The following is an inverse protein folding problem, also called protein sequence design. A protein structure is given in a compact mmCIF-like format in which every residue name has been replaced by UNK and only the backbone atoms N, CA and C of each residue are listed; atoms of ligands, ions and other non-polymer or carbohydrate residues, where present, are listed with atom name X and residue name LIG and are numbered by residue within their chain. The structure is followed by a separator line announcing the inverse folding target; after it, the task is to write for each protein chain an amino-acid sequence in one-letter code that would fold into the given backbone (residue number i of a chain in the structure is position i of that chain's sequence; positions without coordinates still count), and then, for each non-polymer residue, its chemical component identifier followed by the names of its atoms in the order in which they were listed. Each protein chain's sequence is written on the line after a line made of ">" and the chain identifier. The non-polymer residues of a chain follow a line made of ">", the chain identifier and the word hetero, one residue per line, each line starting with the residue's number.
data_IF_748103778809
#
_entry.id   IF_748103778809
#
_cell.length_a   1.000
_cell.length_b   1.000
_cell.length_c   1.000
_cell.angle_alpha   90.00
_cell.angle_beta   90.00
_cell.angle_gamma   90.00
#
_symmetry.space_group_name_H-M   'P 1'
#
loop_
_entity.id
_entity.type
_entity.pdbx_description
1 polymer ?
#
# COMPACT_ATOMS: atom_id res chain seq x y z
N UNK A 1 6.64 7.74 -23.57
CA UNK A 1 5.26 7.78 -23.73
C UNK A 1 4.69 8.63 -22.08
N UNK A 2 5.57 8.44 -20.73
CA UNK A 2 5.33 9.48 -19.74
C UNK A 2 5.79 10.69 -19.61
N UNK A 3 6.96 11.26 -20.59
CA UNK A 3 6.92 12.71 -20.80
C UNK A 3 5.90 13.69 -21.90
N UNK A 4 4.81 12.61 -22.12
CA UNK A 4 4.00 13.29 -22.84
C UNK A 4 2.27 12.38 -22.08
N UNK A 5 2.44 12.55 -21.71
CA UNK A 5 1.31 12.04 -20.66
C UNK A 5 0.06 10.94 -21.54
N UNK A 6 1.06 10.30 -22.25
CA UNK A 6 -0.03 9.33 -23.50
C UNK A 6 -0.88 8.41 -22.82
N UNK A 7 -0.41 7.99 -21.44
CA UNK A 7 -1.68 7.04 -20.79
C UNK A 7 -3.00 7.88 -20.21
N UNK A 8 -2.70 8.95 -19.78
CA UNK A 8 -4.07 10.19 -20.03
C UNK A 8 -4.54 10.65 -20.97
N UNK A 9 -4.29 10.17 -22.10
CA UNK A 9 -5.00 10.52 -23.62
C UNK A 9 -5.65 9.36 -23.48
N UNK A 10 -5.40 8.21 -23.23
CA UNK A 10 -5.57 7.01 -23.93
C UNK A 10 -6.07 5.93 -22.96
N UNK A 11 -7.44 6.37 -22.25
CA UNK A 11 -7.33 5.76 -20.82
C UNK A 11 -7.56 4.01 -20.88
N UNK A 12 -8.28 3.68 -22.30
CA UNK A 12 -7.92 2.02 -22.22
C UNK A 12 -7.24 1.32 -22.92
N UNK A 13 -5.98 1.91 -22.76
CA UNK A 13 -4.42 1.61 -23.19
C UNK A 13 -4.07 1.17 -22.13
N UNK A 14 -3.49 -0.02 -22.21
CA UNK A 14 -2.83 -0.76 -21.23
C UNK A 14 -1.47 -1.25 -21.64
N UNK A 15 -0.68 -0.86 -20.93
CA UNK A 15 1.02 -1.19 -21.38
C UNK A 15 1.71 -1.89 -20.25
N UNK A 16 2.09 -2.57 -20.51
CA UNK A 16 3.55 -3.31 -19.64
C UNK A 16 4.65 -3.80 -19.68
N UNK A 17 5.50 -2.96 -19.31
CA UNK A 17 6.72 -3.02 -18.92
C UNK A 17 7.49 -4.11 -18.76
N UNK A 18 8.27 -4.51 -19.25
CA UNK A 18 8.31 -5.69 -19.45
C UNK A 18 10.20 -5.83 -18.15
N UNK A 19 10.88 -6.69 -17.76
CA UNK A 19 12.13 -6.93 -16.86
C UNK A 19 11.73 -5.70 -15.69
N UNK A 20 10.67 -5.44 -14.86
CA UNK A 20 10.88 -4.06 -13.78
C UNK A 20 10.97 -3.45 -14.27
N UNK A 21 10.56 -2.60 -15.27
CA UNK A 21 10.90 -1.64 -15.85
C UNK A 21 12.21 -1.56 -16.26
N UNK A 22 13.28 -2.21 -16.49
CA UNK A 22 14.42 -2.46 -16.49
C UNK A 22 15.55 -1.46 -15.29
N UNK A 23 15.74 -0.23 -15.64
CA UNK A 23 16.46 0.82 -14.83
C UNK A 23 15.13 1.84 -14.46
N UNK A 24 14.34 1.44 -15.11
CA UNK A 24 13.02 2.86 -15.00
C UNK A 24 13.21 3.24 -13.11
N UNK A 25 12.85 2.60 -12.25
CA UNK A 25 12.77 2.85 -11.00
C UNK A 25 13.75 3.91 -10.13
N UNK A 26 15.17 3.10 -11.23
CA UNK A 26 16.50 4.13 -10.51
C UNK A 26 16.63 5.06 -11.17
N UNK A 27 16.35 5.55 -12.64
CA UNK A 27 16.22 6.33 -13.22
C UNK A 27 15.15 7.98 -13.48
N UNK A 28 14.30 7.44 -12.20
CA UNK A 28 12.74 8.10 -12.19
C UNK A 28 13.45 9.55 -11.45
N UNK A 29 14.09 9.49 -10.21
CA UNK A 29 14.47 10.56 -9.56
C UNK A 29 15.23 11.52 -10.40
N UNK A 30 16.37 10.52 -11.27
CA UNK A 30 16.68 11.70 -12.30
C UNK A 30 16.18 12.33 -13.15
N UNK A 31 15.45 11.74 -13.58
CA UNK A 31 14.04 12.05 -14.98
C UNK A 31 13.05 13.37 -14.03
N UNK A 32 12.91 13.47 -13.41
CA UNK A 32 11.96 14.49 -12.28
C UNK A 32 12.63 15.17 -12.12
N UNK A 33 14.46 15.13 -11.10
CA UNK A 33 14.54 16.52 -11.44
C UNK A 33 15.61 17.28 -13.01
N UNK A 34 15.36 16.77 -13.71
CA UNK A 34 15.75 17.32 -14.90
C UNK A 34 14.42 17.85 -15.81
N UNK A 35 13.61 17.23 -15.22
CA UNK A 35 11.57 17.57 -16.09
C UNK A 35 11.55 19.28 -15.52
N UNK A 36 11.85 19.96 -15.02
CA UNK A 36 11.53 21.73 -14.78
C UNK A 36 12.68 22.27 -15.70
N UNK A 37 13.97 21.50 -16.12
CA UNK A 37 14.84 22.09 -17.17
C UNK A 37 14.39 21.88 -18.30
N UNK A 38 13.76 20.79 -19.33
CA UNK A 38 13.02 20.30 -19.92
C UNK A 38 12.04 21.44 -20.06
N UNK A 39 11.26 21.57 -19.60
CA UNK A 39 10.05 22.40 -19.36
C UNK A 39 10.07 23.96 -19.56
N UNK A 40 11.74 24.41 -19.00
CA UNK A 40 11.75 25.95 -19.01
C UNK A 40 12.14 26.00 -20.57
N UNK A 41 12.84 25.26 -21.28
CA UNK A 41 13.17 24.69 -22.63
C UNK A 41 12.45 24.49 -23.59
N UNK A 42 11.32 24.39 -23.30
CA UNK A 42 9.97 23.71 -23.98
C UNK A 42 10.25 22.35 -25.02
N UNK A 43 10.95 21.69 -24.33
CA UNK A 43 11.45 20.08 -24.74
C UNK A 43 10.04 19.40 -24.10
N UNK A 44 9.65 19.48 -23.08
CA UNK A 44 8.35 18.88 -22.87
C UNK A 44 7.68 19.58 -22.24
N UNK A 45 6.14 19.18 -21.92
CA UNK A 45 5.07 19.92 -21.16
C UNK A 45 4.82 19.14 -19.77
N UNK A 46 3.81 19.96 -18.90
CA UNK A 46 3.63 19.38 -17.41
C UNK A 46 3.52 18.10 -17.46
N UNK A 47 4.50 16.99 -16.37
CA UNK A 47 4.55 15.79 -16.25
C UNK A 47 3.48 15.60 -15.32
N UNK A 48 2.73 14.85 -15.35
CA UNK A 48 2.19 13.79 -14.43
C UNK A 48 2.65 12.58 -13.87
N UNK A 49 3.31 13.12 -13.15
CA UNK A 49 4.83 11.53 -12.77
C UNK A 49 3.88 10.38 -12.05
N UNK A 50 3.45 10.68 -10.98
CA UNK A 50 2.91 9.78 -9.85
C UNK A 50 1.15 8.95 -11.22
N UNK A 51 0.24 10.09 -11.49
CA UNK A 51 -0.67 8.92 -12.99
C UNK A 51 0.35 8.25 -13.46
N UNK A 52 0.97 8.94 -14.36
CA UNK A 52 1.51 8.13 -15.98
C UNK A 52 2.49 6.65 -15.27
N UNK A 53 3.22 6.71 -13.75
CA UNK A 53 3.91 5.55 -13.58
C UNK A 53 3.05 4.39 -13.04
N UNK A 54 1.75 4.99 -12.15
CA UNK A 54 0.73 4.13 -11.62
C UNK A 54 -0.11 3.17 -12.47
N UNK A 55 -0.34 3.99 -13.89
CA UNK A 55 -0.94 3.51 -14.53
C UNK A 55 -0.44 2.44 -15.63
N UNK A 56 1.24 2.57 -15.43
CA UNK A 56 1.64 1.07 -16.03
C UNK A 56 1.70 -0.11 -15.43
N UNK A 57 1.17 -0.67 -16.15
CA UNK A 57 1.79 -2.37 -15.61
C UNK A 57 3.56 -3.02 -15.44
N UNK A 58 3.94 -3.57 -15.01
CA UNK A 58 5.30 -4.06 -14.97
C UNK A 58 5.27 -5.74 -14.89
N UNK A 59 5.83 -6.48 -15.93
CA UNK A 59 6.15 -7.78 -15.84
C UNK A 59 7.57 -7.80 -14.22
N UNK A 60 7.68 -8.70 -13.44
CA UNK A 60 8.69 -9.36 -12.73
C UNK A 60 9.83 -10.42 -13.23
N UNK A 61 9.69 -10.54 -14.81
CA UNK A 61 11.28 -11.23 -15.08
C UNK A 61 12.24 -10.75 -14.96
N UNK A 62 12.83 -12.05 -14.24
CA UNK A 62 14.49 -11.33 -13.47
C UNK A 62 14.55 -11.05 -12.07
N UNK A 63 13.05 -11.02 -12.10
CA UNK A 63 13.28 -10.41 -10.37
C UNK A 63 12.90 -11.25 -9.58
N UNK A 64 14.05 -11.79 -8.90
CA UNK A 64 14.62 -13.15 -8.26
C UNK A 64 15.02 -12.63 -6.61
N UNK A 65 14.25 -11.14 -6.47
CA UNK A 65 14.45 -11.01 -4.95
C UNK A 65 14.01 -9.78 -4.16
N UNK A 66 13.46 -10.31 -3.04
CA UNK A 66 12.64 -8.77 -2.50
C UNK A 66 12.70 -7.44 -2.56
N UNK A 67 14.21 -7.34 -2.16
CA UNK A 67 14.97 -5.95 -2.32
C UNK A 67 14.13 -5.53 -4.08
N UNK A 68 14.07 -6.42 -4.96
CA UNK A 68 13.81 -5.39 -6.38
C UNK A 68 12.17 -5.56 -6.21
N UNK A 69 11.39 -6.29 -5.91
CA UNK A 69 9.90 -6.46 -5.91
C UNK A 69 9.90 -4.80 -4.90
N UNK A 70 10.71 -4.55 -3.63
CA UNK A 70 10.55 -3.28 -3.03
C UNK A 70 10.36 -2.03 -3.52
N UNK A 71 11.88 -2.40 -4.38
CA UNK A 71 12.02 -1.15 -5.28
C UNK A 71 10.54 -1.02 -6.51
N UNK A 72 10.47 -1.79 -7.26
CA UNK A 72 9.37 -1.80 -8.41
C UNK A 72 7.96 -0.72 -7.13
N UNK A 73 7.71 -1.55 -6.05
CA UNK A 73 6.71 -0.76 -4.98
C UNK A 73 7.13 0.75 -4.60
N UNK A 74 8.01 1.13 -5.09
CA UNK A 74 8.64 2.67 -4.75
C UNK A 74 7.97 3.40 -5.92
N UNK A 75 7.53 2.60 -7.48
CA UNK A 75 7.45 3.29 -8.02
C UNK A 75 5.26 3.01 -8.77
N UNK A 76 4.94 1.84 -8.25
CA UNK A 76 3.95 1.17 -8.50
C UNK A 76 3.48 0.46 -7.44
N UNK A 77 1.67 0.16 -7.69
CA UNK A 77 1.14 -0.54 -6.16
C UNK A 77 1.20 -2.39 -6.74
N UNK A 78 1.24 -2.87 -6.23
CA UNK A 78 1.40 -4.28 -6.59
C UNK A 78 -0.14 -4.60 -7.59
N UNK A 79 -1.31 -4.48 -7.68
CA UNK A 79 -2.09 -4.70 -8.63
C UNK A 79 -1.71 -4.08 -9.90
N UNK A 80 -0.61 -4.07 -10.06
CA UNK A 80 0.21 -3.32 -10.76
C UNK A 80 1.74 -4.50 -11.72
N UNK A 81 2.01 -4.93 -10.92
CA UNK A 81 3.13 -6.25 -10.84
C UNK A 81 2.59 -7.55 -11.48
N UNK A 82 2.92 -7.59 -12.34
CA UNK A 82 2.50 -9.17 -12.83
C UNK A 82 3.78 -10.03 -13.13
N UNK A 83 3.64 -11.65 -12.80
CA UNK A 83 4.53 -12.49 -13.09
C UNK A 83 4.98 -12.62 -14.16
N UNK A 84 6.27 -12.44 -14.93
CA UNK A 84 6.75 -12.30 -16.12
C UNK A 84 7.91 -13.56 -15.98
N UNK A 85 8.47 -14.41 -17.24
CA UNK A 85 8.77 -16.01 -17.14
C UNK A 85 9.96 -15.61 -18.28
N UNK A 86 9.99 -14.37 -18.90
CA UNK A 86 10.65 -14.31 -20.49
C UNK A 86 11.05 -15.61 -21.06
N UNK A 87 10.09 -16.54 -21.24
CA UNK A 87 9.95 -17.82 -22.21
C UNK A 87 9.45 -17.09 -23.55
N UNK A 88 10.04 -17.46 -24.58
CA UNK A 88 10.80 -18.72 -24.56
C UNK A 88 13.02 -18.22 -24.70
N UNK A 89 12.95 -16.98 -24.20
CA UNK A 89 14.47 -16.89 -24.20
C UNK A 89 15.19 -17.35 -22.69
N UNK A 90 14.43 -17.48 -21.84
CA UNK A 90 15.18 -18.63 -20.53
C UNK A 90 14.16 -19.86 -20.65
N UNK A 91 15.81 -20.77 -20.52
CA UNK A 91 15.49 -22.11 -20.38
C UNK A 91 14.35 -22.78 -19.13
N UNK A 92 13.43 -23.24 -19.73
CA UNK A 92 12.35 -24.28 -18.92
C UNK A 92 12.73 -24.61 -17.32
N UNK A 93 13.62 -24.47 -16.79
CA UNK A 93 14.56 -25.36 -16.07
C UNK A 93 14.95 -24.19 -14.92
N UNK A 94 15.37 -22.98 -15.65
CA UNK A 94 15.61 -21.62 -14.80
C UNK A 94 14.38 -21.09 -14.68
N UNK A 95 13.43 -21.03 -15.13
CA UNK A 95 12.23 -20.40 -14.88
C UNK A 95 11.26 -21.08 -13.84
N UNK A 96 11.63 -22.26 -13.93
CA UNK A 96 11.31 -23.33 -13.04
C UNK A 96 11.55 -22.65 -11.53
N UNK A 97 13.47 -22.86 -11.42
CA UNK A 97 14.05 -22.34 -10.37
C UNK A 97 13.19 -21.02 -9.79
N UNK A 98 13.28 -20.08 -10.60
CA UNK A 98 13.25 -18.80 -10.64
C UNK A 98 11.88 -18.37 -10.15
N UNK A 99 10.88 -19.21 -10.78
CA UNK A 99 8.94 -19.41 -10.00
C UNK A 99 9.13 -19.73 -8.63
N UNK A 100 9.58 -20.91 -8.22
CA UNK A 100 10.43 -21.32 -7.02
C UNK A 100 10.81 -20.45 -6.28
N UNK A 101 11.51 -19.64 -6.07
CA UNK A 101 12.49 -18.98 -5.42
C UNK A 101 11.48 -17.73 -5.12
N UNK A 102 10.62 -17.09 -6.42
CA UNK A 102 9.95 -16.02 -6.27
C UNK A 102 8.16 -16.46 -5.43
N UNK A 103 7.94 -17.44 -5.32
CA UNK A 103 6.78 -17.95 -4.29
C UNK A 103 7.70 -17.97 -2.90
N UNK A 104 8.64 -18.72 -2.80
CA UNK A 104 8.82 -19.00 -1.62
C UNK A 104 9.41 -17.19 -0.93
N UNK A 105 10.02 -16.47 -0.95
CA UNK A 105 10.01 -15.18 -0.82
C UNK A 105 8.55 -14.24 -0.70
N UNK A 106 7.71 -14.35 -1.94
CA UNK A 106 6.35 -14.24 -1.42
C UNK A 106 5.83 -14.44 -0.31
N UNK A 107 6.20 -15.63 0.31
CA UNK A 107 5.79 -16.23 1.35
C UNK A 107 6.15 -15.86 2.64
N UNK A 108 7.57 -15.89 2.51
CA UNK A 108 7.88 -15.71 3.61
C UNK A 108 7.93 -14.15 4.27
N UNK A 109 8.21 -13.37 3.56
CA UNK A 109 8.49 -11.61 3.42
C UNK A 109 6.83 -11.42 4.00
N UNK A 110 6.83 -10.76 5.47
CA UNK A 110 5.75 -9.98 5.62
C UNK A 110 5.26 -8.89 4.80
N UNK A 111 5.40 -8.36 4.27
CA UNK A 111 5.71 -6.91 4.01
C UNK A 111 5.01 -7.11 2.02
N UNK A 112 5.35 -8.55 1.76
CA UNK A 112 5.33 -8.96 0.35
C UNK A 112 3.99 -10.44 0.33
N UNK A 113 3.70 -10.99 1.46
CA UNK A 113 3.12 -11.96 1.24
C UNK A 113 1.30 -12.00 0.84
N UNK A 114 0.75 -10.93 1.62
CA UNK A 114 -0.31 -10.17 1.10
C UNK A 114 -0.86 -9.95 0.14
N UNK A 115 0.82 -9.81 -0.88
CA UNK A 115 -0.17 -9.53 -2.14
C UNK A 115 0.69 -10.87 -3.45
N UNK A 116 0.93 -11.81 -2.49
CA UNK A 116 1.54 -13.12 -3.34
C UNK A 116 0.73 -13.77 -4.64
N UNK A 117 -0.56 -14.01 -4.59
CA UNK A 117 -1.74 -14.22 -4.89
C UNK A 117 -1.93 -13.19 -6.35
N UNK A 118 -2.08 -12.07 -5.95
CA UNK A 118 -2.06 -11.02 -6.97
C UNK A 118 -0.86 -10.84 -7.71
N UNK A 119 0.21 -11.31 -7.37
CA UNK A 119 1.58 -10.67 -8.38
C UNK A 119 1.79 -12.17 -9.13
N UNK A 120 1.39 -13.10 -8.80
CA UNK A 120 1.38 -14.82 -9.14
C UNK A 120 0.50 -14.48 -10.49
N UNK A 121 -0.44 -14.17 -10.28
CA UNK A 121 -1.39 -14.70 -11.57
C UNK A 121 -2.85 -13.83 -11.06
N UNK A 122 -3.31 -13.01 -10.37
CA UNK A 122 -4.64 -12.58 -10.28
C UNK A 122 -4.46 -11.22 -11.56
N UNK A 123 -3.56 -10.59 -10.93
CA UNK A 123 -3.41 -9.36 -11.97
C UNK A 123 -2.93 -9.65 -13.36
N UNK A 124 -2.64 -10.59 -13.75
CA UNK A 124 -2.45 -11.09 -15.20
C UNK A 124 -4.15 -11.86 -15.52
N UNK A 125 -4.87 -12.44 -15.05
CA UNK A 125 -5.95 -13.00 -15.07
C UNK A 125 -7.10 -11.73 -15.38
N UNK A 126 -6.91 -10.75 -14.59
CA UNK A 126 -7.76 -9.80 -14.76
C UNK A 126 -7.84 -8.54 -15.96
N UNK A 127 -6.25 -8.24 -16.22
CA UNK A 127 -5.71 -7.70 -17.54
C UNK A 127 -5.78 -7.97 -18.85
N UNK A 128 -5.84 -9.64 -18.74
CA UNK A 128 -6.47 -10.19 -19.75
C UNK A 128 -7.71 -10.77 -20.48
N UNK A 129 -8.61 -9.86 -19.22
CA UNK A 129 -10.03 -10.18 -19.26
C UNK A 129 -10.51 -11.72 -19.11
N UNK A 130 -9.62 -12.67 -18.40
CA UNK A 130 -10.19 -14.05 -17.56
C UNK A 130 -10.53 -13.80 -16.51
N UNK A 131 -10.46 -12.95 -15.66
CA UNK A 131 -11.45 -12.87 -14.37
C UNK A 131 -11.81 -10.91 -14.44
N UNK A 132 -13.25 -11.07 -14.38
CA UNK A 132 -14.54 -9.94 -14.15
C UNK A 132 -13.54 -8.61 -12.64
N UNK A 133 -13.30 -9.56 -12.00
CA UNK A 133 -12.87 -8.78 -10.50
C UNK A 133 -11.26 -8.53 -10.73
N UNK A 134 -11.80 -7.13 -10.58
CA UNK A 134 -9.89 -6.48 -10.30
C UNK A 134 -9.22 -6.63 -9.10
N UNK A 135 -8.12 -7.31 -8.92
CA UNK A 135 -7.55 -7.41 -7.81
C UNK A 135 -7.23 -5.93 -7.12
N UNK A 136 -6.97 -6.31 -5.85
CA UNK A 136 -7.25 -4.82 -5.24
C UNK A 136 -5.75 -5.18 -4.16
N UNK A 137 -4.87 -4.40 -4.18
CA UNK A 137 -3.42 -4.65 -3.35
C UNK A 137 -4.26 -4.25 -2.12
N UNK A 138 -5.29 -3.45 -1.33
CA UNK A 138 -6.30 -3.58 -0.66
C UNK A 138 -7.28 -4.31 -0.57
N UNK A 139 -7.10 -5.20 0.28
CA UNK A 139 -7.91 -6.40 0.10
C UNK A 139 -10.06 -6.04 -0.10
N UNK A 140 -10.00 -6.92 -0.74
CA UNK A 140 -11.63 -6.60 -0.98
C UNK A 140 -12.43 -5.76 0.22
N UNK A 141 -13.07 -4.28 -0.81
CA UNK A 141 -13.71 -3.78 -0.04
C UNK A 141 -14.35 -4.05 1.03
N UNK A 142 -14.94 -5.39 0.71
CA UNK A 142 -15.91 -6.25 1.69
C UNK A 142 -14.80 -6.57 2.59
N UNK A 143 -13.50 -6.54 2.95
CA UNK A 143 -12.86 -7.67 3.99
C UNK A 143 -12.04 -6.88 4.63
N UNK A 144 -12.28 -5.46 4.56
CA UNK A 144 -11.80 -4.40 5.17
C UNK A 144 -12.28 -3.71 6.73
N UNK A 145 -11.61 -3.71 7.78
CA UNK A 145 -12.69 -3.31 9.24
C UNK A 145 -12.30 -1.86 8.91
N UNK A 146 -13.46 -1.15 9.41
CA UNK A 146 -13.64 0.05 9.53
C UNK A 146 -13.77 0.40 11.10
N UNK A 147 -13.75 0.57 11.76
CA UNK A 147 -14.37 0.80 12.87
C UNK A 147 -13.41 2.63 13.79
N UNK A 148 -14.58 2.97 14.56
CA UNK A 148 -14.30 4.27 15.54
C UNK A 148 -13.66 3.73 16.81
N UNK A 149 -12.62 3.76 17.51
CA UNK A 149 -12.30 3.66 19.04
C UNK A 149 -12.90 4.88 19.63
N UNK A 150 -13.51 4.54 20.43
CA UNK A 150 -14.50 5.41 21.05
C UNK A 150 -13.75 5.40 22.70
N UNK A 151 -12.88 6.21 22.91
CA UNK A 151 -12.07 6.34 24.60
C UNK A 151 -12.07 7.28 25.18
N UNK A 152 -12.64 6.97 26.59
CA UNK A 152 -12.50 7.92 27.71
C UNK A 152 -11.14 7.99 28.50
N UNK A 153 -10.51 8.65 28.36
CA UNK A 153 -9.29 8.46 29.62
C UNK A 153 -9.40 9.94 30.96
N UNK A 154 -8.94 9.06 31.81
CA UNK A 154 -8.78 9.66 33.29
C UNK A 154 -8.29 10.44 32.86
N UNK A 155 -8.77 11.95 33.66
CA UNK A 155 -8.09 13.65 33.53
C UNK A 155 -6.69 13.02 33.77
N UNK A 156 -6.11 12.71 34.96
CA UNK A 156 -5.07 12.63 35.55
C UNK A 156 -3.93 12.02 34.45
N UNK A 157 -4.40 11.13 33.67
CA UNK A 157 -3.28 10.23 32.70
C UNK A 157 -3.28 11.08 31.17
N UNK A 158 -4.33 11.87 30.81
CA UNK A 158 -4.45 12.07 29.61
C UNK A 158 -2.76 12.26 28.85
N UNK A 159 -2.13 13.21 29.36
CA UNK A 159 -0.67 13.50 28.92
C UNK A 159 0.04 12.53 28.47
N UNK A 160 0.04 11.23 29.60
CA UNK A 160 1.14 9.98 29.14
C UNK A 160 0.16 8.99 28.35
N UNK A 161 -1.06 9.03 28.28
CA UNK A 161 -2.19 8.33 27.62
C UNK A 161 -1.55 8.69 25.89
N UNK A 162 -1.61 10.07 25.59
CA UNK A 162 -1.76 10.67 24.55
C UNK A 162 0.18 10.12 23.93
N UNK A 163 0.95 10.11 24.68
CA UNK A 163 2.74 9.84 24.22
C UNK A 163 2.31 8.41 23.52
N UNK A 164 1.57 7.37 24.57
CA UNK A 164 1.83 5.89 24.37
C UNK A 164 0.76 5.71 22.65
N UNK A 165 -0.10 6.77 22.60
CA UNK A 165 -1.36 6.42 21.81
C UNK A 165 -0.37 6.94 20.75
N UNK A 166 0.22 8.30 20.61
CA UNK A 166 1.12 8.50 19.56
C UNK A 166 2.51 8.11 18.80
N UNK A 167 2.78 7.13 19.65
CA UNK A 167 3.99 6.17 20.00
C UNK A 167 3.39 4.69 18.76
N UNK A 168 1.96 4.07 19.22
CA UNK A 168 1.56 3.11 18.55
C UNK A 168 1.34 3.51 17.46
N UNK A 169 0.50 4.43 16.94
CA UNK A 169 -0.08 4.56 15.76
C UNK A 169 1.22 5.14 14.52
N UNK A 170 1.87 5.99 15.21
CA UNK A 170 3.14 6.28 14.30
C UNK A 170 4.13 4.55 13.96
N UNK A 171 4.25 3.87 15.05
CA UNK A 171 5.01 2.36 14.88
C UNK A 171 4.37 1.35 14.05
N UNK A 172 2.69 1.60 13.85
CA UNK A 172 1.72 0.61 13.04
C UNK A 172 1.38 1.17 12.09
N UNK A 173 1.66 2.52 11.64
CA UNK A 173 1.70 2.87 10.27
C UNK A 173 2.53 2.94 9.65
N UNK A 174 3.79 2.66 10.00
CA UNK A 174 5.59 2.85 9.13
C UNK A 174 6.03 1.16 9.42
N UNK A 175 5.19 0.10 10.17
CA UNK A 175 5.74 -0.95 9.96
C UNK A 175 4.44 -2.17 9.59
N UNK A 176 3.11 -1.79 9.52
CA UNK A 176 2.31 -2.83 9.32
C UNK A 176 1.65 -2.32 8.02
N UNK A 177 1.80 -3.15 7.00
CA UNK A 177 1.16 -2.93 5.60
C UNK A 177 -0.16 -3.19 5.64
N UNK A 178 -0.61 -3.88 6.69
CA UNK A 178 -2.54 -4.18 6.47
C UNK A 178 -2.74 -2.94 7.77
N UNK A 179 -2.33 -1.89 8.13
CA UNK A 179 -2.80 -1.01 8.94
C UNK A 179 -2.98 0.28 7.60
N UNK A 180 -4.44 0.84 7.35
CA UNK A 180 -4.46 1.52 6.50
C UNK A 180 -4.59 2.76 6.82
N UNK A 181 -4.64 3.13 8.19
CA UNK A 181 -5.37 4.56 8.42
C UNK A 181 -5.76 4.39 10.30
N UNK A 182 -4.70 4.84 11.52
CA UNK A 182 -5.04 4.86 12.18
C UNK A 182 -4.92 6.34 12.79
N UNK A 183 -6.31 6.74 12.62
CA UNK A 183 -5.75 9.04 12.86
C UNK A 183 -6.99 8.89 14.19
N UNK A 184 -5.96 9.24 15.10
CA UNK A 184 -6.14 10.11 16.55
C UNK A 184 -7.00 11.13 16.35
N UNK A 185 -8.08 11.34 16.94
CA UNK A 185 -8.47 12.88 17.32
C UNK A 185 -9.14 12.88 18.74
N UNK A 186 -9.07 14.30 18.85
CA UNK A 186 -9.40 14.68 21.02
C UNK A 186 -10.66 15.71 20.41
N UNK A 187 -11.39 15.47 21.06
CA UNK A 187 -12.59 15.88 21.36
C UNK A 187 -12.04 17.64 21.92
N UNK A 188 -12.52 18.82 20.85
CA UNK A 188 -12.22 19.98 21.44
C UNK A 188 -13.09 20.64 22.56
N UNK A 189 -14.32 20.09 23.01
CA UNK A 189 -15.40 20.16 24.26
C UNK A 189 -14.56 19.58 25.00
N UNK A 190 -14.18 18.33 24.91
CA UNK A 190 -13.78 17.69 26.55
C UNK A 190 -12.43 16.41 25.99
N UNK A 191 -11.57 17.59 26.48
CA UNK A 191 -9.88 16.49 25.78
C UNK A 191 -9.99 15.13 26.51
N UNK A 192 -10.67 14.80 27.19
CA UNK A 192 -10.53 13.20 27.73
C UNK A 192 -11.07 12.32 27.21
N UNK A 193 -12.24 12.68 26.14
CA UNK A 193 -12.78 12.19 24.74
C UNK A 193 -11.75 11.79 23.53
N UNK A 194 -11.52 10.75 23.59
CA UNK A 194 -10.38 10.39 22.24
C UNK A 194 -11.30 9.78 21.21
N UNK A 195 -11.25 9.74 19.63
CA UNK A 195 -11.78 8.61 19.00
C UNK A 195 -11.05 8.71 17.95
N UNK A 196 -10.72 7.32 17.62
CA UNK A 196 -9.12 7.19 16.63
C UNK A 196 -10.64 6.32 15.23
N UNK A 197 -10.06 7.01 13.71
CA UNK A 197 -10.73 6.44 12.89
C UNK A 197 -9.74 5.11 12.85
N UNK A 198 -9.94 4.02 12.89
CA UNK A 198 -9.05 2.61 12.42
C UNK A 198 -9.58 2.27 10.68
N UNK A 199 -8.54 1.82 9.91
CA UNK A 199 -8.63 0.80 8.63
C UNK A 199 -7.63 0.11 8.74
N UNK A 200 -8.25 -0.93 8.52
CA UNK A 200 -7.52 -2.55 8.23
C UNK A 200 -7.85 -3.13 6.79
N UNK A 201 -6.57 -3.79 6.58
CA UNK A 201 -6.73 -4.40 5.07
C UNK A 201 -7.79 -5.38 5.12
N UNK A 202 -7.61 -6.03 6.43
CA UNK A 202 -8.45 -7.40 6.49
C UNK A 202 -8.64 -7.82 8.28
N UNK A 203 -9.20 -8.90 8.14
CA UNK A 203 -9.43 -9.40 9.50
C UNK A 203 -7.80 -10.07 9.77
N UNK A 204 -7.39 -10.32 9.18
CA UNK A 204 -5.95 -11.09 9.58
C UNK A 204 -5.01 -10.16 9.15
N UNK A 205 -4.73 -8.75 8.91
CA UNK A 205 -4.57 -7.65 8.87
C UNK A 205 -4.50 -7.21 10.80
N UNK A 206 -6.47 -6.97 11.10
CA UNK A 206 -6.39 -6.62 12.44
C UNK A 206 -5.82 -7.49 13.48
N UNK A 207 -6.05 -9.00 13.07
CA UNK A 207 -5.59 -9.77 14.44
C UNK A 207 -3.78 -9.97 14.21
N UNK A 208 -2.94 -10.03 13.14
CA UNK A 208 -1.82 -9.58 13.10
C UNK A 208 -1.35 -8.49 13.83
N UNK A 209 -2.08 -7.10 13.97
CA UNK A 209 -2.00 -5.80 14.65
C UNK A 209 -1.94 -5.77 16.36
N UNK A 210 -2.89 -6.92 16.58
CA UNK A 210 -2.91 -7.12 17.85
C UNK A 210 -2.20 -7.96 18.64
N UNK A 211 -1.51 -8.59 18.07
CA UNK A 211 0.18 -9.28 18.29
C UNK A 211 1.24 -8.46 17.76
N UNK A 212 1.45 -7.45 17.82
CA UNK A 212 2.47 -6.73 17.64
C UNK A 212 3.05 -6.06 18.83
N UNK A 213 4.05 -6.24 19.34
CA UNK A 213 5.13 -5.80 19.96
C UNK A 213 4.63 -4.87 20.89
N UNK A 214 4.52 -3.51 20.12
CA UNK A 214 3.91 -2.08 20.20
C UNK A 214 2.41 -1.91 20.28
N UNK A 215 1.59 -2.47 19.98
CA UNK A 215 0.54 -2.63 20.13
C UNK A 215 0.63 -3.28 21.78
N UNK A 216 0.84 -4.69 21.99
CA UNK A 216 0.89 -4.43 23.49
C UNK A 216 1.56 -4.07 24.31
N UNK A 217 2.48 -3.28 23.77
CA UNK A 217 3.04 -2.23 25.06
C UNK A 217 2.25 -1.06 25.43
N UNK A 218 1.53 -0.67 24.42
CA UNK A 218 0.28 0.18 24.25
C UNK A 218 -0.88 -0.17 25.25
N UNK A 219 -1.38 -1.59 24.92
CA UNK A 219 -2.64 -1.73 25.55
C UNK A 219 -2.21 -2.10 26.95
N UNK A 220 -0.95 -2.70 27.20
CA UNK A 220 -0.81 -2.90 29.10
C UNK A 220 -0.58 -1.45 29.47
N UNK A 221 0.70 -0.56 28.92
CA UNK A 221 0.64 0.70 29.22
C UNK A 221 -0.49 1.23 29.88
N UNK A 222 -1.52 1.18 29.30
CA UNK A 222 -2.70 2.22 28.99
C UNK A 222 -4.01 1.67 29.34
N UNK A 223 -4.08 0.54 30.24
CA UNK A 223 -4.90 -0.59 30.19
C UNK A 223 -5.46 0.31 32.14
N UNK A 224 -5.07 1.27 32.69
CA UNK A 224 -5.47 2.02 34.18
C UNK A 224 -5.71 3.21 33.90
N UNK A 225 -5.27 4.00 32.46
CA UNK A 225 -5.82 4.89 31.85
C UNK A 225 -7.53 5.31 31.34
N UNK A 226 -7.56 3.98 30.96
CA UNK A 226 -8.77 4.16 30.32
C UNK A 226 -10.10 3.92 31.02
N UNK A 227 -11.16 4.96 30.93
CA UNK A 227 -11.89 4.74 31.67
C UNK A 227 -13.09 4.40 30.87
N UNK A 228 -12.63 4.04 29.57
CA UNK A 228 -14.15 3.36 28.84
C UNK A 228 -13.78 3.48 27.44
N UNK A 229 -14.06 2.05 27.08
CA UNK A 229 -13.52 1.94 25.44
C UNK A 229 -14.69 1.12 24.73
N UNK A 230 -14.76 1.83 23.57
CA UNK A 230 -16.39 1.30 22.76
C UNK A 230 -15.52 0.85 20.82
N UNK A 231 -15.73 0.04 20.44
CA UNK A 231 -15.15 -0.16 18.83
C UNK A 231 -16.08 -0.30 18.18
N UNK A 232 -17.03 0.21 17.59
CA UNK A 232 -18.19 0.48 16.82
C UNK A 232 -17.39 0.22 15.71
N UNK A 233 -18.27 -1.07 14.91
CA UNK A 233 -17.62 -1.01 13.34
C UNK A 233 -18.56 -0.54 12.12
N UNK A 234 -18.06 0.00 11.67
CA UNK A 234 -19.00 0.30 9.92
C UNK A 234 -18.48 0.30 8.80
N UNK A 235 -19.51 0.24 7.99
CA UNK A 235 -19.24 -0.06 6.50
C UNK A 235 -19.22 1.07 5.93
N UNK A 236 -17.85 0.97 4.95
CA UNK A 236 -17.64 2.42 4.11
C UNK A 236 -18.60 2.33 3.07
N UNK A 237 -19.32 3.74 2.98
CA UNK A 237 -20.82 3.56 1.86
C UNK A 237 -19.73 3.85 0.54
N UNK A 238 -18.31 4.21 0.21
CA UNK A 238 -18.28 4.64 -0.73
C UNK A 238 -16.18 4.20 -0.83
N UNK A 239 -15.75 3.25 -0.65
CA UNK A 239 -14.64 2.92 -0.31
C UNK A 239 -13.32 3.17 -1.78
N UNK A 240 -14.42 2.88 -2.82
CA UNK A 240 -13.57 3.31 -3.52
C UNK A 240 -12.49 5.25 -3.99
N UNK A 241 -13.37 6.05 -3.22
CA UNK A 241 -12.63 7.24 -3.16
C UNK A 241 -11.90 7.54 -1.94
N UNK A 242 -11.47 6.03 -1.32
CA UNK A 242 -10.08 6.90 -0.43
C UNK A 242 -9.04 7.20 -0.95
N UNK A 243 -8.64 6.31 -1.89
CA UNK A 243 -7.21 6.72 -1.91
C UNK A 243 -7.06 7.91 -3.10
N UNK A 244 -8.37 9.04 -3.15
CA UNK A 244 -8.23 10.60 -3.86
C UNK A 244 -7.89 11.37 -2.44
N UNK A 245 -9.12 10.85 -1.19
CA UNK A 245 -9.03 11.49 -0.20
C UNK A 245 -7.51 11.66 0.64
N UNK A 246 -6.78 10.07 0.98
CA UNK A 246 -5.36 10.38 1.35
C UNK A 246 -4.10 10.99 0.16
N UNK A 247 -4.50 11.24 -1.38
CA UNK A 247 -3.76 11.94 -2.21
C UNK A 247 -3.88 13.52 -1.75
N UNK A 248 -4.91 13.90 -1.19
CA UNK A 248 -4.95 15.22 -0.76
C UNK A 248 -4.32 15.37 0.17
N UNK A 249 -3.64 14.86 1.15
CA UNK A 249 -2.70 15.46 2.47
C UNK A 249 -1.52 15.32 2.06
N UNK A 250 -1.03 15.12 0.78
CA UNK A 250 0.46 15.32 -0.04
C UNK A 250 0.47 16.67 0.00
#
# INVERSE_FOLDING_TARGET
>A
MISRNVLARYANLKVVVPHCGAYLPLAIPRMKSLAPVMQANKMVGEIDWDRNLSALYYDLAGAHSPEVMRMMLSITTPDHLLYGSDYPYVKSQVLNAGLARMRKYLAEEPDLAPFAEMILHKNAEWLLGMSHNKPSAIGSHAEMIVRIAEIEVYPKYLGEYLTFAEEVDRLSLEREPGVICLFPMQSKENPHQIRILEIYASEAAYQQHLTTEHFQKYKQGTAQMVKSLRLPNFQPLSPEVMPTIFKKLR
#
